data_IF_451916353448
#
_entry.id   IF_451916353448
#
_cell.length_a   1.000
_cell.length_b   1.000
_cell.length_c   1.000
_cell.angle_alpha   90.00
_cell.angle_beta   90.00
_cell.angle_gamma   90.00
#
_symmetry.space_group_name_H-M   'P 1'
#
loop_
_entity.id
_entity.type
_entity.pdbx_description
1 polymer ?
#
# COMPACT_ATOMS: atom_id res chain seq x y z
N UNK A 1 19.02 -19.19 17.28
CA UNK A 1 17.80 -19.16 17.40
C UNK A 1 17.78 -21.07 16.42
N UNK A 2 17.09 -21.79 16.53
CA UNK A 2 16.67 -22.55 15.59
C UNK A 2 16.13 -22.31 14.31
N UNK A 3 16.60 -22.91 13.25
CA UNK A 3 16.30 -22.55 12.08
C UNK A 3 14.35 -22.77 11.61
N UNK A 4 13.70 -22.16 11.20
CA UNK A 4 12.17 -22.44 10.64
C UNK A 4 11.79 -22.64 9.33
N UNK A 5 11.09 -23.70 9.40
CA UNK A 5 11.07 -23.95 7.65
C UNK A 5 9.37 -24.11 7.71
N UNK A 6 8.35 -23.53 7.47
CA UNK A 6 6.89 -23.40 7.10
C UNK A 6 6.79 -23.72 5.60
N UNK A 7 5.78 -24.93 5.44
CA UNK A 7 5.14 -24.86 4.42
C UNK A 7 3.87 -24.79 4.15
N UNK A 8 3.12 -24.56 3.06
CA UNK A 8 1.99 -24.50 2.39
C UNK A 8 1.57 -24.94 1.03
N UNK A 9 0.50 -25.51 1.10
CA UNK A 9 -0.09 -25.65 -0.07
C UNK A 9 -1.26 -25.17 -0.64
N UNK A 10 -1.58 -24.72 -2.26
CA UNK A 10 -1.94 -23.11 -2.15
C UNK A 10 -2.67 -23.79 -3.35
N UNK A 11 -3.80 -23.38 -3.32
CA UNK A 11 -4.91 -23.22 -4.74
C UNK A 11 -5.57 -22.21 -5.35
N UNK A 12 -6.12 -21.64 -5.88
CA UNK A 12 -7.36 -20.91 -6.10
C UNK A 12 -8.74 -20.73 -5.83
N UNK A 13 -8.83 -21.96 -5.23
CA UNK A 13 -9.75 -21.80 -4.22
C UNK A 13 -9.77 -22.24 -2.95
N UNK A 14 -8.45 -23.07 -2.41
CA UNK A 14 -8.13 -23.15 -0.82
C UNK A 14 -6.95 -22.66 -0.82
N UNK A 15 -6.88 -22.03 0.09
CA UNK A 15 -5.45 -22.30 1.38
C UNK A 15 -5.38 -23.10 2.52
N UNK A 16 -4.71 -24.02 2.61
CA UNK A 16 -4.22 -25.03 3.93
C UNK A 16 -3.29 -24.16 4.55
N UNK A 17 -3.45 -23.87 6.10
CA UNK A 17 -2.65 -23.32 6.48
C UNK A 17 -0.80 -23.76 6.85
N UNK A 18 -0.45 -23.49 7.32
CA UNK A 18 1.59 -23.59 7.67
C UNK A 18 1.15 -24.85 8.68
N UNK A 19 1.92 -25.99 8.39
CA UNK A 19 2.38 -26.56 9.40
C UNK A 19 2.48 -27.77 8.99
N UNK A 20 3.90 -28.77 9.33
CA UNK A 20 4.25 -29.94 8.64
C UNK A 20 3.53 -30.79 7.43
N UNK A 21 4.36 -31.15 6.79
CA UNK A 21 4.07 -31.94 5.38
C UNK A 21 4.29 -33.05 5.69
N UNK A 22 3.38 -34.53 5.65
CA UNK A 22 3.72 -35.78 6.14
C UNK A 22 5.02 -35.99 5.22
N UNK A 23 5.55 -37.27 5.80
CA UNK A 23 7.10 -37.71 5.42
C UNK A 23 7.40 -37.72 3.75
N UNK A 24 5.80 -38.19 2.89
CA UNK A 24 6.27 -38.36 1.32
C UNK A 24 5.78 -37.00 1.09
N UNK A 25 5.06 -35.95 1.85
CA UNK A 25 4.69 -35.09 1.25
C UNK A 25 3.10 -34.62 0.89
N UNK A 26 2.76 -34.30 -0.15
CA UNK A 26 0.65 -34.27 -0.20
C UNK A 26 1.58 -34.39 -2.01
N UNK A 27 0.41 -34.62 -2.85
CA UNK A 27 0.32 -34.99 -4.20
C UNK A 27 0.26 -33.52 -4.68
N UNK A 28 0.53 -33.23 -5.81
CA UNK A 28 0.58 -31.56 -6.05
C UNK A 28 -0.38 -31.74 -7.22
N UNK A 29 -1.30 -31.49 -7.20
CA UNK A 29 -2.08 -31.56 -8.46
C UNK A 29 -1.56 -30.20 -9.45
N UNK A 30 -2.00 -29.84 -10.69
CA UNK A 30 -2.00 -29.19 -11.89
C UNK A 30 -2.69 -27.60 -11.07
N UNK A 31 -3.46 -27.48 -10.79
CA UNK A 31 -4.34 -26.07 -9.88
C UNK A 31 -3.67 -25.89 -8.74
N UNK A 32 -2.50 -26.41 -8.12
CA UNK A 32 -1.82 -26.08 -6.97
C UNK A 32 -0.31 -26.55 -6.82
N UNK A 33 0.36 -25.32 -6.12
CA UNK A 33 1.32 -24.32 -5.90
C UNK A 33 1.91 -25.27 -3.97
N UNK A 34 3.22 -24.81 -4.10
CA UNK A 34 3.61 -25.03 -2.91
C UNK A 34 4.54 -24.05 -1.96
N UNK A 35 4.14 -23.35 -1.27
CA UNK A 35 4.93 -22.32 -1.27
C UNK A 35 5.87 -22.87 0.58
N UNK A 36 6.91 -22.19 0.51
CA UNK A 36 7.96 -22.40 1.29
C UNK A 36 8.50 -20.96 2.04
N UNK A 37 8.33 -20.87 3.47
CA UNK A 37 8.99 -19.83 3.85
C UNK A 37 9.97 -20.06 4.64
N UNK A 38 11.14 -19.78 4.81
CA UNK A 38 12.65 -20.22 6.05
C UNK A 38 13.06 -19.16 6.65
N UNK A 39 13.22 -19.05 7.59
CA UNK A 39 13.94 -18.33 8.93
C UNK A 39 15.24 -18.76 9.29
N UNK A 40 16.33 -18.28 8.92
CA UNK A 40 17.61 -18.40 9.17
C UNK A 40 18.83 -17.60 9.44
N UNK A 41 19.49 -17.88 10.56
CA UNK A 41 20.89 -16.96 10.35
C UNK A 41 21.82 -17.20 10.06
N UNK A 42 22.44 -18.34 9.45
CA UNK A 42 23.02 -18.72 8.60
C UNK A 42 22.34 -19.14 7.26
N UNK A 43 22.04 -18.05 6.14
CA UNK A 43 21.75 -18.41 5.35
C UNK A 43 22.90 -18.74 4.26
N UNK A 44 23.75 -18.57 4.13
CA UNK A 44 25.30 -19.49 3.40
C UNK A 44 25.28 -20.69 3.94
N UNK A 45 24.86 -21.76 4.57
CA UNK A 45 25.38 -22.67 5.08
C UNK A 45 23.69 -24.00 4.93
N UNK A 46 22.31 -22.69 4.01
CA UNK A 46 21.14 -23.43 3.97
C UNK A 46 21.14 -24.29 2.27
N UNK A 47 20.74 -25.75 2.96
CA UNK A 47 20.62 -26.65 1.94
C UNK A 47 18.90 -27.08 2.13
N UNK A 48 18.20 -26.98 0.53
CA UNK A 48 16.84 -27.31 0.33
C UNK A 48 17.26 -28.51 -0.50
N UNK A 49 16.41 -29.79 0.27
CA UNK A 49 16.31 -31.07 -0.61
C UNK A 49 15.04 -30.91 -1.08
N UNK A 50 14.72 -31.37 -2.25
CA UNK A 50 13.15 -31.92 -3.04
C UNK A 50 13.33 -33.42 -3.51
N UNK A 51 13.13 -34.21 -2.45
CA UNK A 51 12.48 -35.77 -2.91
C UNK A 51 11.57 -35.74 -3.00
N UNK A 52 11.15 -36.75 -4.33
CA UNK A 52 9.98 -36.57 -5.48
C UNK A 52 9.57 -38.56 -5.35
N UNK A 53 8.24 -38.04 -5.18
CA UNK A 53 7.47 -40.26 -4.50
C UNK A 53 6.55 -40.02 -5.98
N UNK A 54 6.19 -41.40 -6.55
CA UNK A 54 5.31 -41.91 -7.46
C UNK A 54 4.16 -41.23 -6.47
N UNK A 55 3.06 -41.30 -6.84
CA UNK A 55 1.76 -41.36 -6.87
C UNK A 55 1.34 -42.61 -5.92
N UNK A 56 1.77 -43.58 -6.30
CA UNK A 56 1.40 -45.20 -6.05
C UNK A 56 2.52 -45.49 -5.06
N UNK A 57 2.48 -45.17 -3.44
CA UNK A 57 3.51 -45.39 -2.08
C UNK A 57 3.34 -47.28 -1.96
N UNK A 58 3.00 -47.91 -2.94
CA UNK A 58 2.58 -49.46 -2.35
C UNK A 58 4.03 -50.42 -2.22
N UNK A 59 4.57 -49.56 -3.09
CA UNK A 59 6.33 -50.73 -3.47
C UNK A 59 7.91 -49.23 -3.68
N UNK A 60 8.14 -50.25 -2.97
CA UNK A 60 9.73 -49.00 -2.87
C UNK A 60 10.65 -49.53 -4.65
N UNK A 61 11.01 -48.00 -5.16
CA UNK A 61 11.41 -47.78 -5.92
C UNK A 61 12.96 -48.82 -5.84
N UNK A 62 13.51 -48.41 -5.08
CA UNK A 62 15.04 -48.97 -4.65
C UNK A 62 15.07 -49.72 -2.95
N UNK A 63 15.03 -50.98 -3.12
CA UNK A 63 15.34 -51.98 -2.39
C UNK A 63 16.04 -51.54 -1.00
N UNK A 64 15.48 -51.14 0.34
CA UNK A 64 16.38 -50.90 1.39
C UNK A 64 15.65 -49.01 1.27
N UNK A 65 15.14 -48.52 0.81
CA UNK A 65 14.92 -47.13 1.12
C UNK A 65 13.93 -47.00 2.39
N UNK A 66 14.08 -46.07 2.86
CA UNK A 66 13.28 -45.68 4.09
C UNK A 66 11.90 -45.56 4.01
N UNK A 67 11.32 -44.93 2.77
CA UNK A 67 10.14 -44.78 2.27
C UNK A 67 9.75 -45.35 0.67
N UNK A 68 8.74 -45.82 0.30
CA UNK A 68 8.42 -46.56 -0.48
C UNK A 68 7.76 -45.08 -1.67
N UNK A 69 7.76 -45.66 -2.73
CA UNK A 69 7.73 -44.58 -3.94
C UNK A 69 8.88 -43.60 -4.15
N UNK A 70 9.86 -43.55 -3.42
CA UNK A 70 11.24 -42.21 -3.73
C UNK A 70 11.51 -42.57 -4.84
N UNK A 71 11.64 -41.74 -6.13
CA UNK A 71 12.55 -41.63 -7.78
C UNK A 71 13.07 -40.86 -7.39
N UNK A 72 13.46 -39.86 -7.00
CA UNK A 72 14.59 -38.91 -7.40
C UNK A 72 14.83 -37.60 -6.51
N UNK A 73 15.79 -36.79 -6.24
CA UNK A 73 16.14 -35.71 -5.35
C UNK A 73 16.32 -34.24 -6.87
N UNK A 74 15.68 -33.08 -6.06
CA UNK A 74 16.95 -32.16 -6.38
C UNK A 74 16.95 -31.63 -5.03
N UNK A 75 18.72 -30.60 -5.26
CA UNK A 75 19.19 -29.97 -4.26
C UNK A 75 19.16 -28.74 -4.92
N UNK A 76 18.98 -27.65 -3.78
CA UNK A 76 19.06 -26.56 -3.91
C UNK A 76 20.30 -26.02 -2.90
N UNK A 77 21.38 -25.39 -2.92
CA UNK A 77 22.30 -25.07 -2.55
C UNK A 77 22.24 -23.19 -2.69
N UNK A 78 22.50 -22.71 -1.26
CA UNK A 78 22.62 -21.17 -0.93
C UNK A 78 23.33 -20.43 -1.63
N UNK A 79 24.55 -21.68 -2.07
CA UNK A 79 25.65 -21.11 -2.96
C UNK A 79 24.79 -20.75 -4.78
N UNK A 80 24.36 -21.33 -4.94
CA UNK A 80 23.91 -21.40 -5.78
C UNK A 80 22.25 -20.15 -5.99
N UNK A 81 21.75 -19.51 -4.97
CA UNK A 81 21.37 -18.26 -4.71
C UNK A 81 22.44 -17.15 -4.80
N UNK A 82 23.73 -17.20 -4.22
CA UNK A 82 24.35 -16.22 -3.67
C UNK A 82 25.16 -15.84 -4.89
N UNK A 83 25.36 -16.74 -6.45
CA UNK A 83 26.28 -16.91 -7.61
C UNK A 83 25.13 -16.25 -8.03
N UNK A 84 23.99 -15.72 -7.94
CA UNK A 84 23.22 -15.27 -9.10
C UNK A 84 22.77 -13.59 -8.82
N UNK A 85 23.50 -13.06 -7.98
CA UNK A 85 23.45 -11.85 -7.64
C UNK A 85 21.92 -11.18 -7.24
N UNK A 86 21.13 -12.00 -7.14
CA UNK A 86 19.46 -11.56 -7.18
C UNK A 86 19.09 -12.04 -5.93
N UNK A 87 18.62 -10.99 -5.66
CA UNK A 87 17.61 -11.22 -4.54
C UNK A 87 15.95 -12.02 -4.37
N UNK A 88 15.57 -11.72 -5.82
CA UNK A 88 14.88 -12.60 -6.60
C UNK A 88 15.10 -13.41 -7.89
N UNK A 89 13.76 -14.35 -7.92
CA UNK A 89 13.92 -14.96 -9.39
C UNK A 89 13.96 -16.37 -9.52
N UNK A 90 14.47 -17.25 -10.35
CA UNK A 90 13.82 -18.38 -10.72
C UNK A 90 15.09 -19.16 -10.84
N UNK A 91 15.31 -20.43 -10.49
CA UNK A 91 15.92 -21.71 -10.48
C UNK A 91 15.63 -22.60 -11.36
N UNK A 92 15.86 -23.23 -11.83
CA UNK A 92 15.32 -24.71 -12.72
C UNK A 92 16.57 -25.71 -12.06
N UNK A 93 16.16 -26.95 -11.22
CA UNK A 93 17.29 -27.76 -11.05
C UNK A 93 16.71 -29.29 -11.42
N UNK A 94 17.86 -29.62 -11.99
CA UNK A 94 17.41 -31.38 -12.26
C UNK A 94 17.21 -32.24 -10.97
N UNK A 95 15.84 -32.90 -11.64
CA UNK A 95 15.81 -34.09 -10.70
C UNK A 95 16.60 -35.61 -10.93
N UNK A 96 17.29 -35.81 -9.88
CA UNK A 96 18.32 -36.72 -9.81
C UNK A 96 17.74 -38.04 -9.78
N UNK A 97 18.27 -38.96 -10.73
CA UNK A 97 17.00 -40.87 -10.14
C UNK A 97 18.17 -41.29 -9.49
N UNK A 98 17.44 -42.04 -8.66
CA UNK A 98 18.22 -42.61 -7.56
C UNK A 98 18.83 -43.52 -7.86
N UNK A 99 18.05 -44.41 -9.00
CA UNK A 99 18.24 -45.68 -9.46
C UNK A 99 19.66 -45.68 -10.00
N UNK A 100 19.39 -44.46 -11.54
CA UNK A 100 20.22 -44.33 -12.95
C UNK A 100 21.01 -43.31 -12.68
N UNK A 101 20.66 -42.65 -11.99
CA UNK A 101 22.22 -41.13 -11.65
C UNK A 101 21.68 -40.57 -12.57
N UNK A 102 20.96 -40.75 -13.71
CA UNK A 102 20.60 -39.63 -14.92
C UNK A 102 19.52 -38.57 -14.40
N UNK A 103 18.96 -37.51 -15.29
CA UNK A 103 18.15 -36.55 -14.68
C UNK A 103 17.25 -37.20 -15.62
N UNK A 104 16.09 -37.08 -14.85
CA UNK A 104 14.68 -37.87 -14.99
C UNK A 104 13.53 -36.68 -15.32
N UNK A 105 14.19 -35.58 -14.97
CA UNK A 105 13.11 -34.16 -14.94
C UNK A 105 14.11 -32.64 -14.17
N UNK A 106 12.64 -32.29 -13.88
CA UNK A 106 13.15 -30.61 -13.72
C UNK A 106 12.20 -30.23 -12.66
N UNK A 107 12.68 -29.54 -12.09
CA UNK A 107 11.97 -28.56 -10.52
C UNK A 107 12.28 -26.99 -10.93
N UNK A 108 11.14 -26.47 -10.81
CA UNK A 108 11.33 -24.94 -11.38
C UNK A 108 10.92 -24.13 -9.82
N UNK A 109 11.63 -23.02 -9.15
CA UNK A 109 11.47 -23.23 -8.26
C UNK A 109 12.12 -21.07 -7.95
N UNK A 110 10.79 -20.76 -8.16
CA UNK A 110 10.42 -19.59 -7.62
C UNK A 110 11.12 -18.75 -6.51
N UNK A 111 11.72 -17.83 -6.34
CA UNK A 111 12.48 -17.38 -4.92
C UNK A 111 12.40 -16.06 -4.81
N UNK A 112 12.49 -15.49 -3.12
CA UNK A 112 12.61 -14.20 -3.33
C UNK A 112 13.64 -14.58 -1.64
N UNK A 113 15.09 -13.48 -1.46
CA UNK A 113 15.31 -13.51 -0.41
C UNK A 113 15.78 -12.05 0.31
N UNK A 114 15.02 -12.25 1.49
CA UNK A 114 14.69 -11.43 2.18
C UNK A 114 15.72 -11.12 3.04
N UNK A 115 16.32 -9.71 3.46
CA UNK A 115 17.32 -9.55 4.27
C UNK A 115 16.92 -8.33 5.21
N UNK A 116 17.09 -7.94 6.17
CA UNK A 116 17.52 -7.42 7.45
C UNK A 116 17.63 -5.79 7.21
N UNK A 117 16.51 -4.86 7.35
CA UNK A 117 16.93 -2.98 7.09
C UNK A 117 18.49 -3.17 7.80
N UNK A 118 19.45 -2.92 6.84
CA UNK A 118 21.17 -2.29 7.72
C UNK A 118 20.99 -1.52 8.45
N UNK A 119 21.63 -1.53 10.03
CA UNK A 119 21.85 -0.24 10.46
C UNK A 119 20.40 -0.69 11.51
N UNK A 120 19.61 -0.93 11.19
CA UNK A 120 18.15 -0.82 12.19
C UNK A 120 18.18 -1.84 12.96
N UNK A 121 17.49 -1.64 14.09
CA UNK A 121 17.23 -2.64 15.18
C UNK A 121 15.81 -2.58 15.31
N UNK A 122 14.66 -3.36 14.89
CA UNK A 122 13.27 -3.07 14.53
C UNK A 122 13.09 -4.13 15.72
N UNK A 123 12.14 -3.73 16.72
CA UNK A 123 11.80 -4.78 18.13
C UNK A 123 10.31 -4.80 18.13
N UNK A 124 9.37 -4.27 16.98
CA UNK A 124 8.02 -4.26 17.14
C UNK A 124 7.46 -3.51 18.80
N UNK A 125 8.38 -2.46 19.24
CA UNK A 125 8.29 -2.26 20.54
C UNK A 125 6.62 -1.32 20.65
N UNK A 126 6.67 -0.64 19.16
CA UNK A 126 5.57 0.40 19.33
C UNK A 126 5.05 -0.14 17.61
N UNK A 127 4.19 -0.88 17.59
CA UNK A 127 3.28 -1.34 16.75
C UNK A 127 2.09 -1.45 16.91
N UNK A 128 1.35 -0.69 15.32
CA UNK A 128 -0.15 -0.56 15.16
C UNK A 128 -1.40 -1.78 14.94
N UNK A 129 -0.79 -2.75 15.49
CA UNK A 129 -1.54 -3.90 15.45
C UNK A 129 -2.80 -4.18 16.21
N UNK A 130 -2.53 -3.17 17.16
CA UNK A 130 -3.88 -2.97 18.27
C UNK A 130 -4.73 -1.22 18.07
N UNK A 131 -3.99 -0.96 17.06
CA UNK A 131 -4.57 0.56 16.89
C UNK A 131 -5.72 0.64 16.34
N UNK A 132 -6.52 -0.39 15.52
CA UNK A 132 -8.12 -0.45 15.04
C UNK A 132 -8.80 -0.91 16.15
N UNK A 133 -9.24 0.22 16.89
CA UNK A 133 -10.52 -0.13 17.63
C UNK A 133 -11.78 0.11 16.95
N UNK A 134 -12.80 -0.09 17.13
CA UNK A 134 -14.16 0.02 16.84
C UNK A 134 -14.34 1.24 16.61
N UNK A 135 -14.86 1.93 15.35
CA UNK A 135 -14.81 3.26 15.19
C UNK A 135 -15.43 3.54 14.04
N UNK A 136 -15.84 4.71 14.07
CA UNK A 136 -16.16 4.70 12.35
C UNK A 136 -14.98 5.07 11.61
N UNK A 137 -15.67 4.41 10.12
CA UNK A 137 -14.77 4.25 9.60
C UNK A 137 -13.43 5.74 9.06
N UNK A 138 -12.19 5.56 8.64
CA UNK A 138 -11.36 6.58 8.63
C UNK A 138 -11.35 7.09 6.89
N UNK A 139 -11.44 8.58 7.09
CA UNK A 139 -11.32 9.16 6.00
C UNK A 139 -10.21 9.24 5.18
N UNK A 140 -9.72 9.22 4.19
CA UNK A 140 -8.29 9.29 3.59
C UNK A 140 -8.51 9.90 2.32
N UNK A 141 -7.46 10.47 2.32
CA UNK A 141 -7.24 11.38 0.48
C UNK A 141 -6.23 10.99 0.11
N UNK A 142 -6.86 10.06 -1.26
CA UNK A 142 -6.65 9.88 -2.06
C UNK A 142 -5.42 10.82 -3.19
N UNK A 143 -4.28 10.30 -3.53
CA UNK A 143 -3.24 10.91 -3.29
C UNK A 143 -3.04 12.56 -3.21
N UNK A 144 -3.18 12.35 -1.76
CA UNK A 144 -3.97 13.81 -0.97
C UNK A 144 -5.52 14.53 -1.44
N UNK A 145 -5.61 14.83 -2.41
CA UNK A 145 -7.06 15.80 -2.94
C UNK A 145 -7.65 15.08 -4.19
N UNK A 146 -6.70 14.27 -5.07
CA UNK A 146 -6.69 13.99 -6.35
C UNK A 146 -7.90 14.18 -7.03
N UNK A 147 -8.01 14.40 -8.62
CA UNK A 147 -8.66 14.44 -9.19
C UNK A 147 -8.37 14.32 -11.10
N UNK A 148 -7.95 12.98 -11.12
CA UNK A 148 -7.12 12.82 -12.25
C UNK A 148 -7.95 11.94 -13.65
N UNK A 149 -8.94 11.45 -12.90
CA UNK A 149 -9.97 10.51 -13.44
C UNK A 149 -11.56 11.14 -13.46
N UNK A 150 -11.16 12.42 -14.28
CA UNK A 150 -12.41 13.13 -15.64
C UNK A 150 -12.08 14.63 -15.53
N UNK A 151 -11.65 14.53 -17.50
CA UNK A 151 -11.84 15.97 -17.94
C UNK A 151 -10.14 16.47 -18.05
N UNK A 152 -9.25 16.56 -18.65
CA UNK A 152 -8.85 17.57 -19.12
C UNK A 152 -9.20 18.99 -19.20
N UNK A 153 -9.77 19.62 -17.71
CA UNK A 153 -10.43 20.75 -16.90
C UNK A 153 -9.65 20.64 -15.75
N UNK A 154 -8.83 21.57 -15.75
CA UNK A 154 -7.87 21.95 -14.50
C UNK A 154 -8.10 21.71 -13.29
N UNK A 155 -8.02 20.07 -12.75
CA UNK A 155 -8.20 19.89 -10.91
C UNK A 155 -7.53 21.11 -10.41
N UNK A 156 -8.13 21.98 -9.50
CA UNK A 156 -7.44 22.88 -8.76
C UNK A 156 -6.30 22.30 -8.09
N UNK A 157 -5.86 21.36 -7.70
CA UNK A 157 -4.54 20.96 -6.76
C UNK A 157 -4.43 19.27 -7.59
N UNK A 158 -2.91 19.44 -8.32
CA UNK A 158 -2.72 18.47 -8.71
C UNK A 158 -2.26 17.16 -7.95
N UNK A 159 -2.90 15.90 -8.24
CA UNK A 159 -2.55 14.96 -7.35
C UNK A 159 -0.73 14.52 -6.96
N UNK A 160 -0.86 14.15 -5.83
CA UNK A 160 0.76 13.12 -4.97
C UNK A 160 1.61 14.58 -4.93
N UNK A 161 0.76 15.74 -4.74
CA UNK A 161 1.95 17.09 -4.94
C UNK A 161 1.45 17.46 -2.90
N UNK A 162 2.52 18.51 -2.51
CA UNK A 162 2.64 18.49 -1.13
C UNK A 162 1.37 19.27 -0.67
N UNK A 163 0.92 20.49 -1.83
CA UNK A 163 -0.77 21.39 -2.01
C UNK A 163 -1.68 20.05 -1.57
N UNK A 164 -1.77 19.10 -2.69
CA UNK A 164 -2.90 18.40 -2.31
C UNK A 164 -2.91 17.49 -1.03
N UNK A 165 -1.68 17.00 -0.77
CA UNK A 165 -1.81 16.47 0.49
C UNK A 165 -2.02 17.19 1.84
N UNK A 166 -1.25 18.54 1.71
CA UNK A 166 -2.08 19.24 2.96
C UNK A 166 -3.36 19.83 2.55
N UNK A 167 -4.20 19.63 1.07
CA UNK A 167 -5.46 20.54 1.30
C UNK A 167 -6.17 19.24 1.86
N UNK A 168 -5.82 17.77 1.48
CA UNK A 168 -7.05 17.11 2.02
C UNK A 168 -6.20 16.92 3.57
N UNK A 169 -4.84 16.91 4.21
CA UNK A 169 -5.15 17.43 5.70
C UNK A 169 -6.12 18.38 6.40
N UNK A 170 -5.86 19.59 5.40
CA UNK A 170 -7.01 20.67 6.32
C UNK A 170 -8.47 20.29 6.37
N UNK A 171 -8.93 19.56 5.70
CA UNK A 171 -9.98 19.11 5.76
C UNK A 171 -10.38 17.75 6.41
N UNK A 172 -9.72 17.63 7.58
CA UNK A 172 -10.02 16.14 8.40
C UNK A 172 -9.48 15.04 8.35
N UNK A 173 -8.94 14.66 6.74
CA UNK A 173 -8.68 13.60 6.40
C UNK A 173 -7.65 12.72 7.09
N UNK A 174 -8.03 11.55 7.84
CA UNK A 174 -7.15 10.93 9.33
C UNK A 174 -5.83 10.74 8.37
N UNK A 175 -6.01 10.19 7.27
CA UNK A 175 -4.64 9.68 6.58
C UNK A 175 -4.88 10.71 5.32
N UNK A 176 -3.51 10.70 4.29
CA UNK A 176 -3.13 10.96 3.28
C UNK A 176 -2.39 9.93 2.45
N UNK A 177 -3.09 9.60 1.05
CA UNK A 177 -2.26 8.12 0.32
C UNK A 177 -1.52 9.10 -0.39
N UNK A 178 -0.72 8.42 -0.89
CA UNK A 178 0.15 8.72 -2.13
C UNK A 178 0.83 7.63 -2.45
N UNK A 179 1.80 7.67 -4.07
CA UNK A 179 2.09 6.49 -4.53
C UNK A 179 3.79 6.80 -4.44
N UNK A 180 4.65 5.83 -3.81
CA UNK A 180 6.00 5.89 -3.85
C UNK A 180 6.68 5.03 -5.15
N UNK A 181 7.81 5.57 -4.84
CA UNK A 181 8.58 4.70 -6.12
C UNK A 181 10.11 5.50 -6.16
N UNK A 182 11.21 4.66 -6.86
CA UNK A 182 12.62 5.39 -6.76
C UNK A 182 13.04 5.80 -8.43
N UNK A 183 13.56 7.30 -8.62
CA UNK A 183 14.24 7.80 -9.54
C UNK A 183 15.31 6.67 -9.66
N UNK A 184 16.39 7.33 -10.89
CA UNK A 184 17.25 6.65 -11.20
C UNK A 184 18.79 6.59 -10.66
N UNK A 185 18.88 7.59 -9.66
CA UNK A 185 19.84 7.71 -8.70
C UNK A 185 19.21 8.11 -6.79
N UNK A 186 18.16 6.97 -6.87
CA UNK A 186 17.84 6.38 -6.02
C UNK A 186 17.38 7.08 -4.80
N UNK A 187 16.51 7.71 -5.51
CA UNK A 187 15.35 9.17 -4.35
C UNK A 187 14.31 8.62 -4.71
N UNK A 188 13.44 8.56 -3.56
CA UNK A 188 12.03 8.08 -2.82
C UNK A 188 11.11 9.24 -3.59
N UNK A 189 10.49 9.34 -4.85
CA UNK A 189 9.50 9.84 -5.57
C UNK A 189 8.26 9.49 -5.51
N UNK A 190 7.24 10.55 -5.34
CA UNK A 190 5.97 10.70 -4.93
C UNK A 190 5.14 10.96 -6.69
N UNK A 191 4.93 10.02 -7.02
CA UNK A 191 4.56 10.27 -8.57
C UNK A 191 3.60 8.44 -8.54
N UNK A 192 2.53 8.34 -9.68
CA UNK A 192 1.93 7.38 -9.23
C UNK A 192 2.46 6.30 -10.66
N UNK A 193 2.41 7.08 -11.77
CA UNK A 193 2.46 6.20 -12.83
C UNK A 193 4.40 5.95 -12.91
N UNK A 194 4.65 4.42 -13.39
CA UNK A 194 6.20 4.78 -14.33
C UNK A 194 7.07 5.16 -14.76
N UNK A 195 6.18 5.66 -15.88
CA UNK A 195 6.56 6.72 -16.86
C UNK A 195 5.75 7.88 -16.88
N UNK A 196 6.87 8.39 -17.35
CA UNK A 196 6.37 10.28 -17.47
C UNK A 196 6.61 10.80 -18.86
N UNK A 197 5.66 11.63 -19.34
CA UNK A 197 5.45 12.05 -20.73
C UNK A 197 6.43 13.33 -20.87
N UNK A 198 7.39 13.28 -22.19
CA UNK A 198 8.22 14.61 -22.35
C UNK A 198 7.98 14.48 -23.60
N UNK A 199 7.59 16.32 -23.81
CA UNK A 199 7.54 17.01 -24.72
C UNK A 199 9.12 17.66 -25.18
N UNK A 200 8.93 17.19 -26.35
CA UNK A 200 10.57 17.74 -27.47
C UNK A 200 9.80 19.02 -28.07
N UNK A 201 10.52 20.26 -27.70
CA UNK A 201 10.64 21.20 -28.20
C UNK A 201 11.38 21.40 -29.76
N UNK A 202 10.64 20.90 -30.64
CA UNK A 202 10.87 20.98 -32.21
C UNK A 202 11.31 22.40 -32.17
N UNK A 203 12.41 22.60 -33.12
CA UNK A 203 12.71 24.14 -33.78
C UNK A 203 11.74 24.90 -34.34
N UNK A 204 10.26 24.22 -34.92
CA UNK A 204 9.71 24.81 -36.01
C UNK A 204 8.34 24.59 -35.89
N UNK A 205 6.85 25.20 -35.49
CA UNK A 205 6.18 25.93 -34.50
C UNK A 205 4.82 24.72 -35.30
N UNK A 206 5.07 23.87 -36.88
CA UNK A 206 4.08 23.27 -37.46
C UNK A 206 3.66 21.99 -37.25
N UNK A 207 4.86 21.15 -36.47
CA UNK A 207 4.21 19.76 -36.09
C UNK A 207 4.18 19.30 -35.04
N UNK A 208 2.81 18.58 -34.91
CA UNK A 208 2.38 17.69 -33.51
C UNK A 208 3.67 17.28 -32.80
N UNK A 209 3.29 17.73 -31.80
CA UNK A 209 4.31 17.38 -30.36
C UNK A 209 3.79 16.09 -29.44
N UNK A 210 5.23 15.53 -30.43
CA UNK A 210 5.60 13.95 -30.05
C UNK A 210 5.68 13.73 -28.82
N UNK A 211 5.16 13.38 -27.77
CA UNK A 211 5.64 12.83 -26.98
C UNK A 211 5.83 11.65 -26.39
N UNK A 212 7.16 11.22 -25.94
CA UNK A 212 7.61 10.27 -25.43
C UNK A 212 7.59 10.12 -23.70
N UNK A 213 7.39 8.79 -23.38
CA UNK A 213 7.11 8.09 -22.13
C UNK A 213 8.61 7.70 -22.33
N UNK A 214 8.85 8.10 -20.58
CA UNK A 214 10.17 7.92 -20.32
C UNK A 214 10.05 6.91 -18.73
N UNK A 215 10.80 5.52 -18.84
CA UNK A 215 10.48 5.34 -17.55
C UNK A 215 11.15 6.23 -16.06
N UNK A 216 10.21 6.36 -14.92
CA UNK A 216 10.38 7.86 -13.58
C UNK A 216 12.04 6.89 -13.09
N UNK A 217 12.43 5.55 -13.46
CA UNK A 217 13.72 4.81 -12.87
C UNK A 217 15.39 5.66 -13.70
N UNK A 218 14.85 6.00 -14.88
CA UNK A 218 15.77 6.47 -15.72
C UNK A 218 15.84 7.71 -15.74
N UNK A 219 15.68 8.35 -15.08
CA UNK A 219 15.66 10.44 -14.95
C UNK A 219 16.34 10.02 -13.11
N UNK A 220 17.15 11.27 -13.01
CA UNK A 220 17.13 11.91 -11.90
C UNK A 220 16.44 12.47 -11.17
N UNK A 221 16.62 12.36 -9.90
CA UNK A 221 15.57 13.20 -9.51
C UNK A 221 15.55 15.07 -9.78
N UNK A 222 17.39 15.33 -9.53
CA UNK A 222 17.42 16.56 -10.61
C UNK A 222 16.58 16.54 -11.48
N UNK A 223 16.78 15.74 -12.63
CA UNK A 223 16.17 15.54 -13.96
C UNK A 223 14.62 15.97 -13.75
N UNK A 224 13.64 14.93 -12.97
CA UNK A 224 12.42 14.94 -12.97
C UNK A 224 12.10 16.43 -12.48
N UNK A 225 13.08 17.07 -11.15
CA UNK A 225 12.26 18.67 -11.06
C UNK A 225 12.67 19.33 -12.08
N UNK A 226 13.83 19.30 -13.08
CA UNK A 226 13.63 20.12 -14.67
C UNK A 226 12.54 19.86 -15.31
N UNK A 227 12.05 18.86 -15.37
CA UNK A 227 10.91 18.69 -16.09
C UNK A 227 9.79 19.25 -15.92
N UNK A 228 9.27 19.52 -15.02
CA UNK A 228 8.56 19.98 -14.03
C UNK A 228 8.80 22.23 -14.33
N UNK A 229 9.82 22.45 -14.50
CA UNK A 229 10.53 24.11 -14.42
C UNK A 229 9.99 24.24 -16.29
N UNK A 230 10.08 23.30 -16.85
CA UNK A 230 9.68 23.88 -18.06
C UNK A 230 8.55 23.48 -18.14
N UNK A 231 7.53 22.75 -18.00
CA UNK A 231 5.82 22.73 -18.21
C UNK A 231 5.39 24.71 -17.26
N UNK A 232 6.01 25.14 -16.23
CA UNK A 232 5.23 25.82 -15.36
C UNK A 232 5.53 26.94 -16.22
N UNK A 233 7.33 27.58 -16.97
CA UNK A 233 7.34 28.29 -17.74
C UNK A 233 6.51 28.48 -19.09
N UNK A 234 6.13 27.29 -19.40
CA UNK A 234 5.19 27.31 -21.17
C UNK A 234 3.53 27.36 -20.52
N UNK A 235 3.38 27.49 -19.37
CA UNK A 235 1.84 27.46 -19.22
C UNK A 235 1.81 29.29 -18.43
N UNK A 236 3.07 29.72 -17.99
CA UNK A 236 3.34 31.12 -17.35
C UNK A 236 3.22 32.28 -18.90
N UNK A 237 3.60 31.34 -20.28
CA UNK A 237 4.00 32.10 -21.06
C UNK A 237 2.37 32.51 -21.65
N UNK A 238 1.04 31.39 -21.01
CA UNK A 238 -0.06 32.17 -21.45
C UNK A 238 -0.98 33.19 -20.77
N UNK A 239 -0.39 33.20 -19.31
CA UNK A 239 -1.21 34.00 -18.07
C UNK A 239 0.19 35.27 -17.51
N UNK A 240 -0.47 36.51 -17.91
CA UNK A 240 0.33 37.62 -16.93
C UNK A 240 -0.76 38.60 -16.58
N UNK A 241 -1.09 37.86 -15.22
CA UNK A 241 -0.71 39.58 -14.06
C UNK A 241 -1.24 38.63 -12.29
N UNK A 242 -0.37 38.81 -11.89
CA UNK A 242 -0.57 39.51 -10.01
C UNK A 242 0.26 38.84 -9.05
N UNK A 243 0.70 39.53 -8.06
CA UNK A 243 1.37 38.86 -6.84
C UNK A 243 2.87 37.65 -6.51
N UNK A 244 3.49 38.46 -6.70
CA UNK A 244 4.86 37.71 -6.79
C UNK A 244 5.56 36.70 -5.45
N UNK A 245 4.94 36.69 -3.89
CA UNK A 245 5.74 36.38 -3.11
C UNK A 245 4.63 35.19 -2.55
N UNK A 246 3.53 35.50 -2.33
CA UNK A 246 2.47 34.13 -1.89
C UNK A 246 2.44 33.12 -3.38
N UNK A 247 2.70 33.62 -4.56
CA UNK A 247 2.65 32.94 -5.78
C UNK A 247 3.83 31.57 -5.36
N UNK A 248 5.04 31.93 -4.83
CA UNK A 248 6.38 31.56 -4.98
C UNK A 248 5.79 30.00 -4.22
N UNK A 249 5.98 30.12 -2.77
CA UNK A 249 5.34 28.72 -1.94
C UNK A 249 3.88 27.67 -2.39
N UNK A 250 3.17 28.83 -3.17
CA UNK A 250 1.93 27.88 -3.54
C UNK A 250 2.15 26.70 -4.83
N UNK A 251 3.11 27.61 -5.56
CA UNK A 251 3.56 27.43 -6.45
C UNK A 251 5.13 26.32 -6.17
N UNK A 252 5.48 26.42 -5.32
CA UNK A 252 6.24 25.54 -4.64
C UNK A 252 5.73 24.08 -4.21
N UNK A 253 4.51 24.09 -3.60
CA UNK A 253 3.84 22.79 -3.38
C UNK A 253 2.77 22.08 -4.13
N UNK A 254 2.55 22.32 -5.01
CA UNK A 254 1.91 22.04 -6.39
C UNK A 254 2.92 21.34 -7.34
N UNK A 255 4.19 21.17 -6.63
CA UNK A 255 5.26 20.57 -7.48
C UNK A 255 4.96 19.50 -7.74
N UNK A 256 4.90 18.55 -9.36
CA UNK A 256 5.00 17.29 -9.14
C UNK A 256 6.45 16.74 -8.38
N UNK A 257 6.43 15.11 -8.67
CA UNK A 257 7.56 14.62 -8.31
C UNK A 257 8.13 14.77 -7.16
N UNK A 258 7.28 15.37 -6.15
CA UNK A 258 8.09 15.44 -4.60
C UNK A 258 8.85 14.56 -4.22
N UNK A 259 10.27 14.57 -3.66
CA UNK A 259 10.73 13.37 -2.83
C UNK A 259 9.77 13.04 -1.52
N UNK A 260 9.31 11.92 -0.99
CA UNK A 260 9.34 11.46 -0.02
C UNK A 260 9.33 11.59 1.08
N UNK A 261 10.91 12.58 1.24
CA UNK A 261 11.15 13.34 1.95
C UNK A 261 10.75 14.62 2.28
N UNK A 262 10.88 15.25 1.58
CA UNK A 262 10.29 16.54 1.23
C UNK A 262 8.25 16.64 1.73
N UNK A 263 8.26 15.23 1.71
CA UNK A 263 6.36 15.06 1.60
C UNK A 263 6.39 14.92 3.29
N UNK A 264 7.13 13.91 3.95
CA UNK A 264 7.44 13.85 5.19
C UNK A 264 7.51 14.80 6.42
N UNK A 265 8.65 16.14 5.82
CA UNK A 265 9.08 16.98 6.12
C UNK A 265 7.77 18.24 6.38
N UNK A 266 6.72 18.16 5.11
CA UNK A 266 5.99 19.20 4.70
C UNK A 266 4.45 19.41 5.45
N UNK A 267 4.09 18.44 6.04
CA UNK A 267 2.65 18.29 6.63
C UNK A 267 2.80 17.87 7.63
N UNK A 268 2.11 18.22 8.70
CA UNK A 268 1.92 17.88 10.46
C UNK A 268 2.03 16.38 10.56
N UNK A 269 2.38 16.44 11.63
CA UNK A 269 3.24 15.07 12.50
C UNK A 269 2.07 14.13 12.45
N UNK A 270 0.51 14.92 13.16
CA UNK A 270 -0.66 14.33 13.58
C UNK A 270 -1.13 13.74 12.10
N UNK A 271 -1.10 14.37 10.91
CA UNK A 271 -1.81 13.61 9.92
C UNK A 271 -1.10 12.18 9.53
N UNK A 272 -1.63 11.13 9.45
CA UNK A 272 -1.08 9.85 8.99
C UNK A 272 -1.18 10.05 7.07
N UNK A 273 -0.03 8.78 7.08
CA UNK A 273 0.45 8.55 6.10
C UNK A 273 -0.33 7.29 5.51
N UNK A 274 -0.71 7.32 4.33
CA UNK A 274 -0.95 5.83 3.30
C UNK A 274 0.19 5.66 2.60
N UNK A 275 1.37 5.22 2.71
CA UNK A 275 2.21 4.96 1.55
C UNK A 275 2.32 3.86 0.62
N UNK A 276 2.17 3.99 -0.62
CA UNK A 276 1.58 2.69 -1.84
C UNK A 276 2.98 2.89 -1.95
N UNK A 277 3.51 1.70 -1.72
CA UNK A 277 4.93 1.37 -2.87
C UNK A 277 4.58 0.75 -4.01
N UNK A 278 5.12 1.49 -5.03
CA UNK A 278 4.92 1.24 -6.64
C UNK A 278 5.78 -0.12 -6.93
N UNK A 279 5.40 -1.00 -7.35
CA UNK A 279 6.31 -1.97 -7.81
C UNK A 279 6.40 -2.34 -9.10
N UNK A 280 6.75 -3.20 -10.16
CA UNK A 280 6.14 -3.90 -11.42
C UNK A 280 5.63 -4.94 -11.32
N UNK A 281 4.54 -5.00 -11.98
CA UNK A 281 3.76 -6.17 -12.37
C UNK A 281 3.99 -6.65 -13.66
N UNK A 282 3.77 -8.04 -13.81
CA UNK A 282 3.76 -8.83 -14.84
C UNK A 282 2.94 -9.36 -14.94
N UNK A 283 1.80 -8.83 -16.17
CA UNK A 283 0.31 -9.48 -16.42
C UNK A 283 0.45 -10.69 -17.06
N UNK A 284 -0.78 -11.16 -17.15
CA UNK A 284 -1.16 -12.81 -17.47
C UNK A 284 -0.87 -12.55 -19.18
N UNK A 285 -0.58 -11.74 -19.83
CA UNK A 285 -0.34 -11.73 -20.75
C UNK A 285 1.18 -11.72 -21.37
N UNK A 286 1.89 -11.68 -19.98
CA UNK A 286 3.73 -11.83 -20.18
C UNK A 286 4.55 -10.05 -20.69
N UNK A 287 2.96 -9.41 -20.44
CA UNK A 287 3.76 -7.89 -20.30
C UNK A 287 3.87 -6.94 -19.32
N UNK A 288 4.83 -6.44 -18.88
CA UNK A 288 5.39 -5.94 -17.43
C UNK A 288 4.96 -4.25 -17.96
N UNK A 289 4.58 -3.84 -16.71
CA UNK A 289 3.90 -2.83 -16.16
C UNK A 289 5.01 -1.82 -16.62
N UNK A 290 4.50 -0.48 -17.72
CA UNK A 290 5.08 0.62 -18.36
C UNK A 290 6.75 0.17 -19.35
N UNK A 291 6.34 -1.54 -19.76
CA UNK A 291 7.01 -1.91 -20.68
C UNK A 291 8.35 -2.51 -19.97
N UNK A 292 8.53 -2.46 -18.96
CA UNK A 292 9.79 -2.58 -17.82
C UNK A 292 10.16 -3.68 -17.25
N UNK A 293 11.26 -4.25 -18.29
CA UNK A 293 11.59 -5.83 -18.17
C UNK A 293 12.54 -6.23 -17.56
N UNK A 294 12.98 -4.97 -16.96
CA UNK A 294 14.12 -4.56 -15.56
C UNK A 294 13.28 -3.52 -14.38
N UNK A 295 13.74 -3.75 -13.24
CA UNK A 295 13.82 -2.89 -12.66
C UNK A 295 14.54 -2.97 -10.88
N UNK A 296 14.49 -2.50 -9.77
CA UNK A 296 15.27 -2.14 -8.95
C UNK A 296 15.64 -3.73 -8.60
N UNK A 297 16.90 -3.48 -7.66
CA UNK A 297 16.66 -4.90 -6.03
C UNK A 297 15.49 -4.76 -5.43
N UNK A 298 14.84 -6.12 -4.97
CA UNK A 298 13.85 -5.53 -4.19
C UNK A 298 14.00 -5.26 -2.73
N UNK A 299 15.10 -5.97 -2.35
CA UNK A 299 15.95 -5.75 -0.96
C UNK A 299 16.03 -4.23 -0.42
N UNK A 300 16.48 -3.21 -2.07
CA UNK A 300 17.36 -1.89 -1.84
C UNK A 300 16.52 -1.19 -2.12
N UNK A 301 15.32 -1.28 -2.81
CA UNK A 301 14.30 -0.42 -3.31
C UNK A 301 13.83 -0.30 -2.33
N UNK A 302 12.90 -1.24 -1.48
CA UNK A 302 12.19 -1.27 -0.18
C UNK A 302 13.22 -0.45 1.45
N UNK A 303 14.72 -0.94 1.31
CA UNK A 303 15.81 -0.57 2.48
C UNK A 303 16.08 1.05 2.19
N UNK A 304 15.33 1.47 0.90
CA UNK A 304 15.91 3.26 1.01
C UNK A 304 14.52 3.75 1.41
N UNK A 305 13.19 3.47 0.91
CA UNK A 305 11.83 4.13 1.33
C UNK A 305 11.68 3.85 2.37
N UNK A 306 11.93 2.79 3.39
CA UNK A 306 11.46 2.31 4.66
C UNK A 306 12.94 3.60 5.38
N UNK A 307 14.15 3.43 5.10
CA UNK A 307 15.00 4.16 5.72
C UNK A 307 14.81 5.61 6.05
N UNK A 308 14.23 6.15 4.90
CA UNK A 308 13.51 7.53 4.44
C UNK A 308 12.74 7.56 5.36
N UNK A 309 11.50 7.25 5.16
CA UNK A 309 10.14 7.30 6.59
C UNK A 309 10.75 7.08 7.86
N UNK A 310 11.64 5.89 8.44
CA UNK A 310 11.84 5.86 10.06
C UNK A 310 12.87 6.83 10.27
N UNK A 311 13.47 7.73 9.52
CA UNK A 311 14.41 8.97 9.55
C UNK A 311 13.66 10.13 9.58
N UNK A 312 12.32 10.26 9.15
CA UNK A 312 11.71 11.40 8.67
C UNK A 312 10.54 11.84 8.93
N UNK A 313 9.89 10.72 9.60
CA UNK A 313 8.11 10.50 10.10
C UNK A 313 8.05 10.80 11.35
N UNK A 314 9.25 10.76 12.31
CA UNK A 314 8.69 11.32 13.97
C UNK A 314 7.86 9.76 14.22
N UNK A 315 6.76 10.62 15.17
CA UNK A 315 5.59 9.59 15.23
C UNK A 315 4.46 10.06 15.01
N UNK A 316 4.44 9.99 13.71
CA UNK A 316 3.57 9.93 12.37
C UNK A 316 3.27 8.61 12.29
N UNK A 317 1.84 8.51 12.40
CA UNK A 317 1.54 6.93 12.19
C UNK A 317 1.37 6.94 10.26
N UNK A 318 2.35 5.71 10.32
CA UNK A 318 2.12 5.20 8.83
C UNK A 318 1.92 4.41 8.67
N UNK A 319 0.89 3.73 7.31
CA UNK A 319 0.43 2.46 6.74
C UNK A 319 1.10 2.30 5.78
N UNK A 320 1.65 1.12 5.23
CA UNK A 320 2.23 0.43 4.11
C UNK A 320 1.51 -0.26 3.23
N UNK A 321 1.19 0.19 1.64
CA UNK A 321 0.17 -0.78 0.58
C UNK A 321 1.05 -0.97 -0.28
N UNK A 322 0.69 -1.83 -1.41
CA UNK A 322 0.94 -2.19 -2.70
C UNK A 322 0.28 -3.32 -3.20
N UNK A 323 0.44 -3.19 -4.63
CA UNK A 323 0.08 -4.26 -5.05
C UNK A 323 0.36 -6.08 -5.09
N UNK A 324 1.98 -4.91 -4.99
CA UNK A 324 2.25 -6.35 -4.88
C UNK A 324 2.82 -7.05 -3.76
N UNK A 325 2.67 -8.61 -4.10
CA UNK A 325 3.02 -9.63 -2.71
C UNK A 325 4.10 -9.93 -2.03
N UNK A 326 4.66 -9.87 -3.12
CA UNK A 326 6.37 -10.23 -2.33
C UNK A 326 6.82 -8.24 -1.84
N UNK A 327 6.03 -7.72 -2.08
CA UNK A 327 6.52 -6.04 -1.73
C UNK A 327 6.03 -6.26 -0.16
N UNK A 328 4.84 -6.21 0.02
CA UNK A 328 4.07 -6.83 0.98
C UNK A 328 4.89 -7.73 1.87
N UNK A 329 5.32 -8.83 1.20
CA UNK A 329 6.08 -9.97 2.40
C UNK A 329 7.51 -9.35 2.84
N UNK A 330 8.25 -8.48 2.32
CA UNK A 330 9.62 -8.18 2.66
C UNK A 330 8.94 -7.31 3.77
N UNK A 331 8.13 -6.50 3.61
CA UNK A 331 7.66 -5.19 4.58
C UNK A 331 7.48 -5.77 5.78
N UNK A 332 6.22 -6.89 5.87
CA UNK A 332 6.06 -7.56 6.85
C UNK A 332 7.21 -8.32 8.00
N UNK A 333 8.47 -8.44 7.08
CA UNK A 333 9.74 -9.26 7.46
C UNK A 333 10.50 -8.37 8.47
N UNK A 334 9.96 -6.21 8.05
CA UNK A 334 11.07 -5.75 8.76
C UNK A 334 9.99 -5.42 9.65
N UNK A 335 10.41 -5.54 10.75
CA UNK A 335 9.89 -5.25 12.04
C UNK A 335 9.45 -3.75 12.64
N UNK A 336 9.53 -2.84 11.61
CA UNK A 336 9.33 -1.30 12.32
C UNK A 336 8.20 -0.62 13.20
N UNK A 337 8.74 -0.07 13.80
CA UNK A 337 7.80 0.51 15.46
C UNK A 337 6.77 1.41 14.99
N UNK A 338 6.49 1.27 13.68
CA UNK A 338 5.42 2.13 13.00
C UNK A 338 4.74 1.51 11.98
N UNK A 339 4.91 0.47 11.92
CA UNK A 339 4.84 -1.10 10.54
C UNK A 339 3.28 -1.80 11.25
N UNK A 340 2.01 -1.26 10.46
CA UNK A 340 0.88 -2.50 10.42
C UNK A 340 1.49 -3.69 9.42
N UNK A 341 2.63 -4.80 9.57
CA UNK A 341 2.19 -5.58 8.58
C UNK A 341 2.81 -6.64 9.64
N UNK A 342 2.06 -7.62 9.90
CA UNK A 342 2.19 -8.68 10.37
C UNK A 342 1.95 -9.42 9.51
N UNK A 343 2.57 -10.63 9.37
CA UNK A 343 2.37 -12.07 8.50
C UNK A 343 1.12 -12.81 9.59
N UNK A 344 -0.05 -13.26 8.98
CA UNK A 344 -0.64 -12.54 7.69
C UNK A 344 -0.89 -11.08 7.68
N UNK A 345 -1.21 -10.62 6.64
CA UNK A 345 -0.41 -9.13 6.42
C UNK A 345 -2.30 -8.25 7.28
N UNK A 346 -1.79 -7.44 7.77
CA UNK A 346 -2.14 -6.84 8.98
C UNK A 346 -3.89 -6.04 8.57
N UNK A 347 -4.08 -6.09 7.31
CA UNK A 347 -4.87 -5.93 6.23
C UNK A 347 -5.08 -5.83 5.28
N UNK A 348 -6.34 -5.31 4.20
CA UNK A 348 -6.31 -5.36 2.87
C UNK A 348 -6.83 -4.22 2.56
N UNK A 349 -6.07 -3.89 0.99
CA UNK A 349 -7.01 -2.53 0.69
C UNK A 349 -7.70 -2.85 -0.47
N UNK A 350 -9.05 -2.91 -0.87
CA UNK A 350 -9.55 -3.92 -1.70
C UNK A 350 -10.00 -2.65 -2.39
N UNK A 351 -10.55 -2.81 -4.06
CA UNK A 351 -11.00 -2.10 -4.55
C UNK A 351 -12.61 -2.17 -4.36
N UNK A 352 -12.95 -1.05 -4.74
CA UNK A 352 -14.33 -0.81 -3.81
C UNK A 352 -15.97 -1.70 -4.54
N UNK A 353 -15.57 -1.33 -5.70
CA UNK A 353 -16.37 -2.41 -6.57
C UNK A 353 -16.73 -4.15 -6.39
N UNK A 354 -15.76 -4.75 -5.29
CA UNK A 354 -15.58 -6.22 -5.40
C UNK A 354 -16.44 -6.11 -4.11
N UNK A 355 -15.90 -5.24 -3.35
CA UNK A 355 -16.97 -5.16 -1.67
C UNK A 355 -18.29 -4.50 -1.58
N UNK A 356 -18.57 -3.71 -2.76
CA UNK A 356 -20.24 -3.19 -2.99
C UNK A 356 -20.89 -4.76 -3.53
N UNK A 357 -20.31 -5.56 -4.37
CA UNK A 357 -20.42 -6.64 -5.33
C UNK A 357 -20.93 -7.63 -4.15
N UNK A 358 -20.07 -7.83 -3.61
CA UNK A 358 -19.86 -9.11 -2.48
C UNK A 358 -19.47 -8.37 -0.75
N UNK A 359 -20.85 -7.72 -0.33
CA UNK A 359 -20.55 -7.31 1.01
C UNK A 359 -20.03 -8.34 1.83
N UNK A 360 -20.15 -9.61 1.64
CA UNK A 360 -19.78 -10.68 2.81
C UNK A 360 -18.43 -10.96 2.71
N UNK A 361 -17.47 -10.92 1.58
CA UNK A 361 -15.80 -10.41 1.64
C UNK A 361 -15.48 -9.65 2.96
N UNK A 362 -16.23 -8.50 3.00
CA UNK A 362 -15.96 -7.75 4.48
C UNK A 362 -16.00 -9.09 6.02
N UNK A 363 -17.20 -9.29 5.95
CA UNK A 363 -17.12 -9.91 7.44
C UNK A 363 -16.20 -11.61 6.91
N UNK A 364 -16.30 -11.70 6.23
CA UNK A 364 -14.41 -13.05 5.96
C UNK A 364 -13.22 -12.23 6.60
N UNK A 365 -13.13 -11.14 5.96
CA UNK A 365 -11.72 -10.14 6.03
C UNK A 365 -12.08 -10.04 7.48
N UNK A 366 -12.68 -9.87 8.27
CA UNK A 366 -13.31 -9.45 9.70
C UNK A 366 -12.94 -10.50 10.00
N UNK A 367 -13.82 -11.89 10.39
CA UNK A 367 -13.31 -12.91 10.90
C UNK A 367 -11.87 -13.25 10.91
N UNK A 368 -10.88 -12.99 10.07
CA UNK A 368 -9.94 -13.53 10.11
C UNK A 368 -9.02 -12.43 10.89
N UNK A 369 -9.22 -11.03 11.63
CA UNK A 369 -8.50 -9.98 11.98
C UNK A 369 -8.13 -9.28 10.91
N UNK A 370 -8.60 -8.60 10.10
CA UNK A 370 -7.73 -8.27 9.18
C UNK A 370 -8.53 -6.37 9.01
N UNK A 371 -7.67 -5.24 9.11
CA UNK A 371 -8.29 -4.34 8.66
C UNK A 371 -8.36 -3.85 7.41
N UNK A 372 -9.04 -3.35 7.00
CA UNK A 372 -10.30 -3.58 5.71
C UNK A 372 -10.06 -1.64 5.49
N UNK A 373 -9.16 -1.53 4.21
CA UNK A 373 -9.77 -0.48 3.73
C UNK A 373 -10.13 -0.74 2.01
N UNK A 374 -10.78 0.62 1.65
CA UNK A 374 -11.41 0.47 0.52
C UNK A 374 -10.83 1.83 -0.51
N UNK A 375 -10.73 1.87 -1.87
CA UNK A 375 -10.58 2.47 -2.74
C UNK A 375 -11.41 2.13 -4.07
N UNK A 376 -10.95 3.04 -4.87
CA UNK A 376 -11.73 2.95 -6.44
C UNK A 376 -12.65 3.72 -6.61
N UNK A 377 -12.69 4.55 -7.88
CA UNK A 377 -13.75 5.70 -8.16
C UNK A 377 -15.27 5.64 -7.25
N UNK A 378 -15.99 4.17 -7.12
CA UNK A 378 -17.13 4.22 -6.59
C UNK A 378 -17.33 4.96 -4.95
N UNK A 379 -16.18 5.30 -4.69
CA UNK A 379 -15.82 6.17 -2.87
C UNK A 379 -15.99 7.21 -3.20
N UNK A 380 -15.85 7.99 -4.45
CA UNK A 380 -16.45 8.96 -4.73
C UNK A 380 -17.53 9.78 -4.96
N UNK A 381 -18.88 8.75 -4.36
CA UNK A 381 -20.61 8.64 -4.15
C UNK A 381 -20.51 8.40 -2.85
N UNK A 382 -20.81 9.56 -2.24
CA UNK A 382 -21.28 9.14 -0.57
C UNK A 382 -22.58 8.45 -0.26
N UNK A 383 -23.49 8.01 -1.49
CA UNK A 383 -23.73 6.98 -1.26
C UNK A 383 -23.47 5.59 -1.27
N UNK A 384 -22.46 5.44 -1.82
CA UNK A 384 -21.65 4.19 -1.30
C UNK A 384 -20.71 3.93 -0.39
N UNK A 385 -19.95 5.37 -0.10
CA UNK A 385 -19.44 5.37 1.55
C UNK A 385 -20.18 5.08 2.31
N UNK A 386 -21.49 5.41 2.19
CA UNK A 386 -22.39 5.05 3.44
C UNK A 386 -22.67 3.55 3.71
N UNK A 387 -22.91 2.62 2.80
CA UNK A 387 -23.05 1.47 2.76
C UNK A 387 -21.22 0.87 2.85
N UNK A 388 -20.53 1.51 2.55
CA UNK A 388 -19.47 0.67 3.11
C UNK A 388 -18.98 1.06 4.43
N UNK A 389 -19.94 1.97 4.73
CA UNK A 389 -19.73 2.33 6.17
C UNK A 389 -20.52 1.15 7.22
N UNK A 390 -21.78 1.17 6.31
CA UNK A 390 -22.61 0.06 6.98
C UNK A 390 -21.82 -1.38 6.84
N UNK A 391 -21.43 -1.79 5.87
CA UNK A 391 -20.54 -3.31 5.62
C UNK A 391 -19.20 -3.13 6.99
N UNK A 392 -18.83 -2.23 7.47
CA UNK A 392 -17.94 -2.01 8.19
C UNK A 392 -16.32 -1.89 8.45
N UNK A 393 -16.33 -1.34 7.18
CA UNK A 393 -14.85 -1.38 6.69
C UNK A 393 -13.90 -0.40 7.05
N UNK A 394 -12.66 -0.26 7.48
CA UNK A 394 -12.17 0.48 8.47
C UNK A 394 -11.74 1.89 8.12
N UNK A 395 -11.28 1.97 6.79
CA UNK A 395 -11.15 3.41 5.92
C UNK A 395 -11.57 3.37 4.33
N UNK A 396 -12.03 4.47 4.41
CA UNK A 396 -12.46 5.04 3.08
C UNK A 396 -10.97 6.16 2.16
N UNK A 397 -10.66 5.68 1.24
CA UNK A 397 -9.33 5.81 0.35
C UNK A 397 -10.69 7.04 -0.75
N UNK A 398 -10.52 8.29 -1.12
CA UNK A 398 -11.28 8.82 -1.66
C UNK A 398 -10.73 10.13 -2.53
N UNK A 399 -10.92 10.63 -3.40
CA UNK A 399 -10.84 12.26 -4.33
C UNK A 399 -11.74 13.14 -3.20
N UNK A 400 -11.26 14.27 -3.81
CA UNK A 400 -11.76 15.31 -3.21
C UNK A 400 -12.55 15.43 -2.20
N UNK A 401 -11.63 15.03 -1.23
CA UNK A 401 -12.33 15.28 0.59
C UNK A 401 -13.11 16.41 0.43
N UNK A 402 -12.15 17.52 0.40
CA UNK A 402 -12.87 19.10 0.47
C UNK A 402 -14.33 19.56 -0.11
N UNK A 403 -14.88 18.82 -0.73
CA UNK A 403 -16.55 18.66 -1.43
C UNK A 403 -17.25 18.52 -0.56
N UNK A 404 -16.79 17.50 0.19
CA UNK A 404 -18.03 17.04 1.36
C UNK A 404 -17.40 17.08 2.86
N UNK A 405 -16.15 17.62 3.50
CA UNK A 405 -15.89 18.07 4.03
C UNK A 405 -15.57 19.47 4.21
N UNK A 406 -16.06 20.28 5.41
CA UNK A 406 -15.21 21.63 5.59
C UNK A 406 -13.89 21.18 6.56
N UNK A 407 -13.21 22.17 6.46
CA UNK A 407 -12.35 22.77 6.98
C UNK A 407 -12.64 22.63 8.79
N UNK A 408 -11.62 21.25 9.12
CA UNK A 408 -11.70 20.99 10.15
C UNK A 408 -10.27 20.30 10.85
N UNK A 409 -10.22 20.10 12.09
CA UNK A 409 -9.18 19.19 12.61
C UNK A 409 -8.85 17.72 12.72
N UNK A 410 -8.39 17.44 12.38
CA UNK A 410 -7.93 15.91 11.76
C UNK A 410 -8.23 14.82 13.42
N UNK A 411 -8.84 13.68 12.80
CA UNK A 411 -9.35 12.97 14.14
C UNK A 411 -8.17 12.43 15.30
N UNK A 412 -7.18 12.35 14.65
CA UNK A 412 -6.00 12.18 15.80
C UNK A 412 -5.81 13.27 16.55
N UNK A 413 -5.90 14.43 16.55
CA UNK A 413 -5.69 15.41 16.95
C UNK A 413 -6.64 15.65 18.08
N UNK A 414 -8.04 15.44 17.41
CA UNK A 414 -9.01 15.50 18.34
C UNK A 414 -9.16 14.52 19.98
N UNK A 415 -8.59 13.33 18.91
CA UNK A 415 -8.25 12.15 20.17
C UNK A 415 -7.45 12.15 21.33
N UNK A 416 -6.29 12.86 20.36
CA UNK A 416 -5.22 13.34 21.73
C UNK A 416 -5.73 14.53 22.65
N UNK A 417 -6.23 15.85 22.05
CA UNK A 417 -6.55 16.32 23.12
C UNK A 417 -8.39 16.04 24.01
N UNK A 418 -8.71 15.00 23.96
CA UNK A 418 -9.81 14.17 24.79
C UNK A 418 -8.93 13.12 25.62
N UNK A 419 -8.08 12.61 25.31
CA UNK A 419 -7.09 11.93 26.17
C UNK A 419 -6.69 13.04 27.09
N UNK A 420 -5.51 14.18 26.68
CA UNK A 420 -5.26 14.73 27.85
C UNK A 420 -6.46 15.53 28.68
N UNK A 421 -7.87 16.51 28.18
CA UNK A 421 -8.66 16.38 29.15
C UNK A 421 -8.83 15.46 29.77
N UNK A 422 -8.64 14.37 29.82
CA UNK A 422 -9.24 13.30 30.82
C UNK A 422 -8.25 13.21 31.76
N UNK A 423 -6.94 13.02 31.09
CA UNK A 423 -5.49 13.39 32.12
C UNK A 423 -5.67 14.11 32.89
N UNK A 424 -5.77 15.36 32.47
CA UNK A 424 -5.92 16.46 33.13
C UNK A 424 -6.87 17.87 33.45
N UNK A 425 -7.37 17.66 34.34
CA UNK A 425 -8.72 18.15 35.23
C UNK A 425 -9.03 19.78 34.34
N UNK A 426 -7.90 19.92 34.84
CA UNK A 426 -7.92 21.58 34.30
C UNK A 426 -8.48 22.23 33.19
N UNK A 427 -8.17 21.57 31.91
CA UNK A 427 -8.51 21.36 30.47
C UNK A 427 -10.00 21.09 30.20
N UNK A 428 -10.85 20.95 31.24
CA UNK A 428 -12.24 20.90 31.38
C UNK A 428 -12.95 22.26 30.48
N UNK A 429 -12.39 23.05 30.81
CA UNK A 429 -13.46 24.47 30.78
C UNK A 429 -13.35 24.72 28.89
N UNK A 430 -11.86 24.45 28.35
CA UNK A 430 -11.59 24.74 26.88
C UNK A 430 -13.19 23.81 25.96
N UNK A 431 -13.71 24.67 25.45
CA UNK A 431 -14.70 24.20 24.70
C UNK A 431 -14.06 24.41 23.15
N UNK A 432 -13.56 22.52 22.85
CA UNK A 432 -13.06 22.39 21.69
C UNK A 432 -14.30 21.59 21.37
N UNK A 433 -13.89 21.34 19.93
CA UNK A 433 -15.22 20.35 19.09
C UNK A 433 -15.25 19.28 19.68
N UNK A 434 -16.10 18.82 20.16
CA UNK A 434 -16.19 17.10 21.00
C UNK A 434 -16.47 16.16 19.30
N UNK A 435 -15.95 15.04 19.69
CA UNK A 435 -16.00 14.22 18.23
C UNK A 435 -17.73 13.98 18.04
N UNK A 436 -18.63 14.12 18.75
CA UNK A 436 -20.35 14.95 18.26
C UNK A 436 -20.18 14.96 17.22
N UNK A 437 -19.38 15.95 16.95
CA UNK A 437 -19.61 16.45 15.60
C UNK A 437 -19.11 15.87 14.09
N UNK A 438 -18.69 14.30 14.08
CA UNK A 438 -18.41 13.21 13.22
C UNK A 438 -19.71 12.74 13.05
N UNK A 439 -21.04 13.37 13.52
CA UNK A 439 -22.38 12.94 12.83
C UNK A 439 -22.99 13.44 11.68
N UNK A 440 -23.01 12.34 10.39
CA UNK A 440 -23.40 13.35 9.36
C UNK A 440 -25.01 13.86 9.67
N UNK A 441 -25.17 14.70 9.88
CA UNK A 441 -26.55 16.01 9.59
C UNK A 441 -26.92 15.58 8.79
N UNK A 442 -27.70 14.83 8.27
CA UNK A 442 -29.25 15.03 7.33
C UNK A 442 -30.09 14.22 7.33
N UNK A 443 -30.59 13.89 9.02
CA UNK A 443 -32.14 13.39 8.85
C UNK A 443 -33.13 14.41 8.82
N UNK A 444 -33.48 15.08 7.98
CA UNK A 444 -34.73 15.84 7.24
C UNK A 444 -35.38 14.69 6.82
N UNK A 445 -36.59 14.46 6.94
CA UNK A 445 -38.09 14.01 6.50
C UNK A 445 -38.92 14.13 7.56
N UNK A 446 -39.72 15.10 7.37
CA UNK A 446 -40.84 15.47 8.26
C UNK A 446 -41.65 15.19 7.55
N UNK A 447 -42.93 14.75 7.37
CA UNK A 447 -43.95 14.96 7.22
C UNK A 447 -45.57 15.41 8.28
N UNK A 448 -45.57 16.67 8.45
CA UNK A 448 -46.60 17.35 8.84
C UNK A 448 -47.48 16.38 9.81
N UNK A 449 -47.80 17.39 11.13
CA UNK A 449 -49.33 17.70 11.69
C UNK A 449 -49.40 19.38 11.84
N UNK A 450 -50.49 19.45 11.17
CA UNK A 450 -51.33 20.58 11.54
C UNK A 450 -51.77 20.51 12.64
N UNK A 451 -51.79 21.83 13.73
CA UNK A 451 -52.57 22.16 14.56
C UNK A 451 -52.82 23.79 15.00
N UNK A 452 -54.04 24.25 14.07
CA UNK A 452 -53.92 25.66 14.98
C UNK A 452 -54.20 25.88 15.85
N UNK A 453 -53.86 27.19 16.18
CA UNK A 453 -54.27 27.53 17.47
C UNK A 453 -53.91 29.70 16.96
N UNK A 454 -55.22 30.17 16.87
CA UNK A 454 -55.37 31.43 16.87
C UNK A 454 -56.14 31.93 18.05
N UNK A 455 -56.17 32.79 18.93
CA UNK A 455 -56.72 33.51 19.52
C UNK A 455 -56.01 33.80 21.09
N UNK A 456 -55.43 35.29 21.03
CA UNK A 456 -56.02 36.46 21.43
C UNK A 456 -56.46 36.74 22.95
N UNK A 457 -55.48 37.36 23.03
CA UNK A 457 -56.16 38.09 24.29
C UNK A 457 -56.85 37.96 25.96
N UNK A 458 -56.71 37.64 27.20
CA UNK A 458 -56.95 38.67 28.13
C UNK A 458 -56.32 39.26 29.21
N UNK A 459 -56.03 40.04 29.72
CA UNK A 459 -55.61 40.83 31.14
C UNK A 459 -56.36 40.19 31.97
N UNK A 460 -55.77 40.30 33.36
CA UNK A 460 -56.44 41.07 34.86
C UNK A 460 -56.13 39.78 36.16
N UNK A 461 -55.38 40.58 36.81
CA UNK A 461 -54.98 40.44 38.50
C UNK A 461 -54.39 38.94 39.19
N UNK A 462 -53.79 39.18 39.99
CA UNK A 462 -53.60 39.85 41.06
C UNK A 462 -52.28 40.00 41.79
#
# INVERSE_FOLDING_TARGET
MSNSLEISLISDHEFKCRHSQPECGYGLQPDRWTEYSIQTMEPDNLELIFDFFEEDLSEHVVQGDAFPGHVGTACLLSSTIAESEKSAGVLTLPIMSRVSRKTIGKVRVDFIVIKPLPGYSCSMQSSFSKYWKPRIPLDVGHRGAGNSTTTAQLAKVQENTIASLRNAASHGAAFVEFDVHLSKDFVPVVYHDLTCCLTMKKKFEADPVELFEIPVKELTFDQLQLLKLSHVTALKAKDRKQSVVEEENFLSENQPFPSLKMVLESLPEEVGFNIEIKWICQHRDGVWDGNLSTYFDMNLFLDIILKTVLENSGKRRIVFSSFDADICTIGSCIPTSVIQAVNPPAGINAHTEDLLRNPSYVQEAKAKGLVIFCWGDDTNDPENRRKLKEFGVNGLIYDRIYDWMPEQPNIFQVEQLERLKQELPELKSCLCPSVGHFVPSSFCGEPGIHVDANGIDNVETS
#
